data_IF_490892665474
#
_entry.id   IF_490892665474
#
_cell.length_a   1.000
_cell.length_b   1.000
_cell.length_c   1.000
_cell.angle_alpha   90.00
_cell.angle_beta   90.00
_cell.angle_gamma   90.00
#
_symmetry.space_group_name_H-M   'P 1'
#
loop_
_entity.id
_entity.type
_entity.pdbx_description
1 polymer ?
#
# COMPACT_ATOMS: atom_id res chain seq x y z
N UNK A 1 -28.60 16.39 -4.50
CA UNK A 1 -27.33 15.26 -3.69
C UNK A 1 -25.82 15.33 -4.49
N UNK A 2 -25.87 15.30 -5.68
CA UNK A 2 -24.51 15.30 -6.57
C UNK A 2 -23.47 16.85 -5.30
N UNK A 3 -24.10 17.79 -5.73
CA UNK A 3 -22.92 18.58 -5.92
C UNK A 3 -22.71 18.50 -3.74
N UNK A 4 -23.44 18.11 -3.15
CA UNK A 4 -22.79 17.67 -1.74
C UNK A 4 -21.99 16.29 -1.74
N UNK A 5 -22.07 15.30 -2.39
CA UNK A 5 -21.15 14.82 -2.88
C UNK A 5 -19.64 14.89 -3.27
N UNK A 6 -19.56 15.82 -4.79
CA UNK A 6 -18.42 16.75 -4.66
C UNK A 6 -17.55 16.96 -4.27
N UNK A 7 -18.55 17.95 -3.45
CA UNK A 7 -17.80 19.17 -2.74
C UNK A 7 -16.96 18.05 -1.31
N UNK A 8 -17.65 17.17 -0.90
CA UNK A 8 -17.37 16.18 0.26
C UNK A 8 -15.61 15.52 -0.33
N UNK A 9 -16.25 15.06 -1.76
CA UNK A 9 -14.51 14.66 -2.64
C UNK A 9 -13.53 15.56 -2.54
N UNK A 10 -13.69 16.87 -3.07
CA UNK A 10 -12.46 17.87 -2.98
C UNK A 10 -12.05 18.26 -1.75
N UNK A 11 -12.47 18.43 -1.03
CA UNK A 11 -11.84 18.90 0.67
C UNK A 11 -11.32 17.40 1.16
N UNK A 12 -11.70 16.35 0.65
CA UNK A 12 -10.90 15.38 1.04
C UNK A 12 -9.60 15.15 0.30
N UNK A 13 -9.59 15.58 -0.97
CA UNK A 13 -8.38 15.79 -1.63
C UNK A 13 -7.43 16.83 -1.61
N UNK A 14 -8.54 17.71 -1.17
CA UNK A 14 -7.79 19.12 -0.43
C UNK A 14 -6.61 19.01 0.99
N UNK A 15 -7.42 18.04 1.80
CA UNK A 15 -7.17 17.49 3.01
C UNK A 15 -5.93 16.59 3.11
N UNK A 16 -5.99 16.21 1.90
CA UNK A 16 -4.78 14.97 2.25
C UNK A 16 -3.53 16.01 1.47
N UNK A 17 -3.99 16.91 0.24
CA UNK A 17 -2.75 17.34 -0.27
C UNK A 17 -1.90 18.37 1.25
N UNK A 18 -2.92 19.06 2.14
CA UNK A 18 -2.27 20.02 2.69
C UNK A 18 -1.77 18.81 4.19
N UNK A 19 -2.17 17.96 4.11
CA UNK A 19 -1.19 17.03 4.96
C UNK A 19 -0.02 16.53 4.36
N UNK A 20 0.10 16.16 3.31
CA UNK A 20 1.30 15.64 2.91
C UNK A 20 1.97 17.48 2.58
N UNK A 21 2.09 18.23 2.20
CA UNK A 21 2.13 19.56 2.41
C UNK A 21 3.26 19.75 3.68
N UNK A 22 2.64 19.87 4.57
CA UNK A 22 3.09 19.60 5.91
C UNK A 22 3.61 19.05 6.69
N UNK A 23 3.81 17.35 5.76
CA UNK A 23 4.95 16.75 6.58
C UNK A 23 5.71 16.74 5.66
N UNK A 24 6.08 17.16 4.21
CA UNK A 24 7.27 17.97 3.92
C UNK A 24 7.92 19.10 4.04
N UNK A 25 7.07 19.93 4.74
CA UNK A 25 7.29 20.91 5.34
C UNK A 25 8.37 20.47 6.93
N UNK A 26 7.90 19.90 7.61
CA UNK A 26 8.01 19.16 9.05
C UNK A 26 9.57 18.45 8.52
N UNK A 27 9.52 17.79 7.26
CA UNK A 27 10.88 17.20 6.76
C UNK A 27 11.67 18.20 6.28
N UNK A 28 11.61 18.96 6.13
CA UNK A 28 12.54 20.39 5.49
C UNK A 28 12.84 20.91 7.08
N UNK A 29 12.21 21.41 7.92
CA UNK A 29 12.73 21.35 9.23
C UNK A 29 13.70 20.57 10.03
N UNK A 30 12.87 19.42 10.35
CA UNK A 30 14.28 18.15 10.44
C UNK A 30 15.70 18.15 9.66
N UNK A 31 15.93 18.40 8.82
CA UNK A 31 16.89 18.48 8.13
C UNK A 31 17.85 19.81 8.62
N UNK A 32 17.44 20.69 8.72
CA UNK A 32 17.64 21.93 8.95
C UNK A 32 18.20 21.70 11.10
N UNK A 33 17.90 20.39 11.60
CA UNK A 33 18.50 20.09 12.97
C UNK A 33 18.13 20.78 13.64
N UNK A 34 16.60 21.31 13.98
CA UNK A 34 16.30 22.06 15.17
C UNK A 34 15.71 20.91 16.15
N UNK A 35 15.13 19.85 15.78
CA UNK A 35 14.41 18.85 16.43
C UNK A 35 13.88 17.45 16.49
N UNK A 36 14.24 16.53 16.80
CA UNK A 36 13.88 15.54 16.52
C UNK A 36 12.25 15.39 16.56
N UNK A 37 11.57 16.33 17.28
CA UNK A 37 9.96 16.42 17.51
C UNK A 37 9.56 16.34 15.77
N UNK A 38 9.99 17.25 14.62
CA UNK A 38 9.98 17.12 13.72
C UNK A 38 9.16 15.45 12.99
N UNK A 39 10.23 15.12 13.44
CA UNK A 39 10.21 13.70 12.54
C UNK A 39 8.72 12.76 13.52
N UNK A 40 8.89 13.27 14.49
CA UNK A 40 7.52 12.52 15.19
C UNK A 40 6.05 13.22 15.21
N UNK A 41 6.12 14.20 14.65
CA UNK A 41 4.91 15.31 14.55
C UNK A 41 4.60 14.75 12.83
N UNK A 42 5.66 14.69 11.70
CA UNK A 42 5.69 13.99 10.26
C UNK A 42 5.11 12.66 10.67
N UNK A 43 5.35 11.86 10.98
CA UNK A 43 4.87 10.44 11.53
C UNK A 43 3.30 10.05 11.64
N UNK A 44 2.91 11.52 13.13
CA UNK A 44 1.73 11.35 13.33
C UNK A 44 1.03 11.89 12.02
N UNK A 45 1.06 12.96 11.46
CA UNK A 45 0.52 13.29 10.20
C UNK A 45 0.07 12.43 9.14
N UNK A 46 1.18 11.32 9.07
CA UNK A 46 0.68 10.51 8.16
C UNK A 46 -0.66 9.46 8.65
N UNK A 47 -0.29 8.77 10.09
CA UNK A 47 -0.85 8.26 10.51
C UNK A 47 -2.46 8.40 10.59
N UNK A 48 -2.76 9.28 10.95
CA UNK A 48 -4.00 10.02 10.94
C UNK A 48 -4.42 10.15 9.68
N UNK A 49 -3.76 10.88 8.55
CA UNK A 49 -4.00 10.75 7.22
C UNK A 49 -4.53 9.46 6.92
N UNK A 50 -4.27 8.43 7.23
CA UNK A 50 -4.24 7.31 6.94
C UNK A 50 -5.49 6.23 7.50
N UNK A 51 -5.46 6.98 8.83
CA UNK A 51 -6.58 6.46 9.26
C UNK A 51 -7.71 6.63 9.10
N UNK A 52 -8.10 8.32 8.58
CA UNK A 52 -9.61 8.96 8.08
C UNK A 52 -9.44 8.45 6.65
N UNK A 53 -8.78 8.11 6.06
CA UNK A 53 -8.16 7.72 4.45
C UNK A 53 -8.74 6.31 4.72
N UNK A 54 -8.63 5.10 5.72
CA UNK A 54 -9.36 3.63 6.01
C UNK A 54 -11.49 3.95 6.19
N UNK A 55 -11.26 5.00 7.07
CA UNK A 55 -12.29 5.30 7.88
C UNK A 55 -13.55 5.58 6.56
N UNK A 56 -13.55 6.87 5.50
CA UNK A 56 -13.56 6.43 4.61
C UNK A 56 -14.03 5.95 3.75
N UNK A 57 -13.32 4.70 3.18
CA UNK A 57 -13.18 3.41 2.24
C UNK A 57 -14.35 2.82 3.35
N UNK A 58 -14.40 2.69 4.24
CA UNK A 58 -15.40 1.75 5.23
C UNK A 58 -16.76 2.41 4.83
N UNK A 59 -17.08 3.50 4.65
CA UNK A 59 -18.52 4.38 4.02
C UNK A 59 -18.50 4.54 2.91
N UNK A 60 -17.65 4.44 2.17
CA UNK A 60 -17.67 4.10 0.56
C UNK A 60 -18.08 2.92 0.14
N UNK A 61 -17.25 1.88 0.59
CA UNK A 61 -17.52 0.89 -0.15
C UNK A 61 -18.88 -0.03 0.48
N UNK A 62 -19.72 -0.41 -0.70
CA UNK A 62 -20.82 -1.07 -0.68
C UNK A 62 -20.67 -2.73 0.10
N UNK A 63 -19.66 -3.02 -0.78
CA UNK A 63 -19.69 -4.88 -0.79
C UNK A 63 -19.24 -5.12 0.49
N UNK A 64 -19.59 -5.32 0.90
CA UNK A 64 -19.18 -6.03 2.91
C UNK A 64 -17.63 -6.73 2.86
N UNK A 65 -17.39 -7.68 1.70
CA UNK A 65 -16.30 -8.25 1.61
C UNK A 65 -14.88 -7.17 0.92
N UNK A 66 -15.27 -7.07 0.29
CA UNK A 66 -14.23 -5.95 -0.51
C UNK A 66 -13.76 -4.53 0.64
N UNK A 67 -15.31 -4.25 1.18
CA UNK A 67 -15.19 -3.47 2.55
C UNK A 67 -14.08 -3.99 3.66
N UNK A 68 -13.83 -5.01 4.03
CA UNK A 68 -13.32 -5.72 4.65
C UNK A 68 -11.82 -5.28 4.85
N UNK A 69 -11.91 -5.94 3.38
CA UNK A 69 -9.84 -6.47 2.75
C UNK A 69 -9.56 -5.03 2.47
N UNK A 70 -10.28 -3.70 1.90
CA UNK A 70 -10.11 -2.68 2.08
C UNK A 70 -9.83 -1.32 3.43
N UNK A 71 -10.55 -1.95 4.32
CA UNK A 71 -10.10 -1.89 5.77
C UNK A 71 -9.09 -2.15 6.18
N UNK A 72 -8.78 -3.25 5.76
CA UNK A 72 -7.12 -4.17 6.06
C UNK A 72 -6.75 -3.72 6.00
N UNK A 73 -6.55 -3.59 4.66
CA UNK A 73 -5.51 -2.44 3.65
C UNK A 73 -5.04 -1.20 4.80
N UNK A 74 -6.25 -0.45 4.74
CA UNK A 74 -5.87 0.81 5.49
C UNK A 74 -4.96 0.49 6.78
N UNK A 75 -5.21 -0.73 7.33
CA UNK A 75 -5.35 -0.61 8.53
C UNK A 75 -3.61 -1.68 8.91
N UNK A 76 -3.20 -2.11 7.58
CA UNK A 76 -1.45 -2.20 7.64
C UNK A 76 -0.92 -1.02 7.23
N UNK A 77 -1.59 0.06 6.30
CA UNK A 77 -0.53 0.95 5.51
C UNK A 77 -0.36 1.59 7.00
N UNK A 78 -1.53 1.74 8.28
CA UNK A 78 -1.12 2.76 9.50
C UNK A 78 0.26 1.76 10.00
N UNK A 79 -0.42 0.52 10.18
CA UNK A 79 0.83 -0.28 11.34
C UNK A 79 2.16 0.03 10.52
N UNK A 80 2.04 -0.33 9.51
CA UNK A 80 3.75 -0.01 8.89
C UNK A 80 4.38 1.25 9.04
N UNK A 81 3.63 2.30 8.76
CA UNK A 81 4.08 4.01 9.64
C UNK A 81 4.38 3.34 10.75
N UNK A 82 3.48 2.94 11.26
CA UNK A 82 3.69 3.09 12.69
C UNK A 82 5.04 2.28 13.19
N UNK A 83 5.17 1.21 12.63
CA UNK A 83 6.83 0.35 12.89
C UNK A 83 7.60 1.47 12.62
N UNK A 84 7.56 1.89 11.40
CA UNK A 84 9.05 2.31 10.62
C UNK A 84 9.21 3.95 11.96
N UNK A 85 7.75 4.45 12.42
CA UNK A 85 7.96 5.39 13.43
C UNK A 85 8.68 4.92 14.51
N UNK A 86 8.18 3.85 15.11
CA UNK A 86 9.03 3.48 16.31
C UNK A 86 10.22 2.66 15.53
N UNK A 87 10.74 2.42 14.81
CA UNK A 87 11.99 1.37 14.53
C UNK A 87 13.59 3.04 14.72
N UNK A 88 12.43 4.26 14.10
CA UNK A 88 13.73 5.15 13.97
C UNK A 88 13.49 5.81 14.52
N UNK A 89 12.73 6.28 15.78
CA UNK A 89 12.49 7.18 16.71
C UNK A 89 12.92 6.58 18.30
N UNK A 90 12.52 5.48 18.46
CA UNK A 90 12.43 4.47 19.49
C UNK A 90 13.31 3.91 20.11
N UNK A 91 13.73 3.09 18.60
CA UNK A 91 14.36 2.00 18.60
C UNK A 91 15.66 1.76 18.86
N UNK A 92 17.02 1.86 19.36
CA UNK A 92 18.31 2.18 19.89
C UNK A 92 19.00 0.86 19.70
N UNK A 93 18.49 -0.63 19.86
CA UNK A 93 19.58 -1.59 20.06
C UNK A 93 19.12 -2.81 18.53
N UNK A 94 20.24 -2.73 18.06
CA UNK A 94 20.77 -3.41 16.54
C UNK A 94 19.50 -4.44 16.76
N UNK A 95 19.45 -5.84 17.36
CA UNK A 95 18.37 -6.57 17.32
C UNK A 95 17.04 -5.88 17.15
N UNK A 96 16.24 -4.45 18.20
CA UNK A 96 15.05 -4.42 18.36
C UNK A 96 14.96 -3.46 16.66
N UNK A 97 15.97 -2.93 16.28
CA UNK A 97 15.73 -2.39 14.87
C UNK A 97 15.90 -3.14 13.64
N UNK A 98 16.16 -4.43 13.72
CA UNK A 98 15.84 -5.62 12.52
C UNK A 98 14.86 -6.30 12.48
N UNK A 99 14.44 -6.22 14.37
CA UNK A 99 13.19 -6.82 14.55
C UNK A 99 12.01 -6.05 13.52
N UNK A 100 11.58 -5.20 13.99
CA UNK A 100 11.05 -4.08 13.38
C UNK A 100 11.18 -4.04 11.73
N UNK A 101 12.59 -3.96 11.52
CA UNK A 101 12.17 -3.85 9.89
C UNK A 101 12.02 -5.34 9.04
N UNK A 102 12.25 -6.66 9.99
CA UNK A 102 11.68 -7.86 9.75
C UNK A 102 9.98 -7.70 9.50
N UNK A 103 9.24 -6.77 10.30
CA UNK A 103 8.00 -6.69 10.84
C UNK A 103 7.09 -5.69 9.20
N UNK A 104 8.07 -4.98 8.78
CA UNK A 104 7.55 -4.56 7.72
C UNK A 104 7.58 -5.42 6.63
N UNK A 105 7.41 -6.57 6.55
CA UNK A 105 7.36 -7.87 5.45
C UNK A 105 5.66 -8.16 5.71
N UNK A 106 4.98 -7.92 6.94
CA UNK A 106 3.74 -8.26 7.08
C UNK A 106 2.74 -7.17 6.19
N UNK A 107 2.95 -5.94 6.57
CA UNK A 107 1.91 -5.14 5.28
C UNK A 107 2.40 -5.59 3.81
N UNK A 108 3.78 -5.46 3.90
CA UNK A 108 4.52 -5.93 2.53
C UNK A 108 3.76 -6.88 1.37
N UNK A 109 3.43 -8.36 2.37
CA UNK A 109 3.01 -9.55 1.87
C UNK A 109 1.30 -9.35 2.07
N UNK A 110 0.71 -8.87 2.99
CA UNK A 110 -0.42 -8.92 3.23
C UNK A 110 -1.29 -7.89 2.22
N UNK A 111 -0.92 -6.64 1.57
CA UNK A 111 -1.48 -5.71 1.14
C UNK A 111 -1.58 -6.54 -0.33
N UNK A 112 -0.50 -7.05 -1.36
CA UNK A 112 -0.97 -7.49 -2.43
C UNK A 112 -1.77 -8.62 -2.20
N UNK A 113 -2.46 -9.43 -1.22
CA UNK A 113 -2.76 -10.22 -1.26
C UNK A 113 -3.95 -10.22 -0.46
N UNK A 114 -4.56 -8.90 -0.30
CA UNK A 114 -5.51 -8.24 -0.32
C UNK A 114 -6.80 -7.75 -1.12
N UNK A 115 -5.00 -6.80 -2.10
CA UNK A 115 -5.48 -6.40 -3.28
C UNK A 115 -6.43 -7.36 -4.20
N UNK A 116 -5.85 -8.55 -4.52
CA UNK A 116 -6.25 -9.86 -5.04
C UNK A 116 -7.51 -10.10 -4.86
N UNK A 117 -7.80 -10.37 -3.68
CA UNK A 117 -9.14 -10.50 -2.64
C UNK A 117 -10.45 -9.48 -3.46
N UNK A 118 -9.50 -8.15 -2.91
CA UNK A 118 -10.31 -7.25 -3.90
C UNK A 118 -10.64 -7.31 -5.15
N UNK A 119 -10.00 -7.41 -5.84
CA UNK A 119 -9.71 -7.58 -7.27
C UNK A 119 -10.94 -8.74 -7.66
N UNK A 120 -10.78 -10.08 -7.04
CA UNK A 120 -11.77 -11.02 -6.98
C UNK A 120 -13.10 -10.75 -7.05
N UNK A 121 -13.82 -10.19 -5.83
CA UNK A 121 -14.73 -9.52 -5.38
C UNK A 121 -15.32 -8.85 -6.07
N UNK A 122 -15.19 -8.06 -6.86
CA UNK A 122 -15.39 -6.54 -7.36
C UNK A 122 -16.76 -6.92 -8.47
N UNK A 123 -17.38 -6.50 -8.72
CA UNK A 123 -18.70 -6.77 -9.39
C UNK A 123 -19.19 -8.12 -9.29
N UNK A 124 -18.87 -8.37 -8.19
CA UNK A 124 -19.74 -9.51 -7.59
C UNK A 124 -21.05 -8.81 -6.62
N UNK A 125 -22.43 -9.47 -6.33
CA UNK A 125 -23.37 -9.31 -5.45
C UNK A 125 -22.84 -8.64 -3.89
N UNK A 126 -23.40 -8.09 -2.97
CA UNK A 126 -22.95 -7.37 -1.77
C UNK A 126 -22.56 -8.92 -0.96
N UNK A 127 -23.60 -10.13 -0.69
CA UNK A 127 -23.44 -10.60 -0.07
C UNK A 127 -22.70 -11.54 -0.27
N UNK A 128 -21.96 -11.76 -1.52
CA UNK A 128 -20.87 -12.85 -2.35
C UNK A 128 -19.63 -13.31 -1.29
N UNK A 129 -19.56 -14.28 -1.28
CA UNK A 129 -18.75 -14.77 0.10
C UNK A 129 -17.19 -15.73 -1.17
N UNK A 130 -16.08 -15.31 -1.26
CA UNK A 130 -14.87 -16.07 -1.77
C UNK A 130 -14.88 -17.20 -1.61
N UNK A 131 -14.75 -18.64 -2.68
CA UNK A 131 -14.30 -19.77 -2.71
C UNK A 131 -13.82 -20.09 -1.02
N UNK A 132 -13.45 -21.30 -0.45
CA UNK A 132 -12.54 -21.23 0.16
C UNK A 132 -11.13 -21.50 0.07
N UNK A 133 -11.16 -21.80 -1.54
CA UNK A 133 -9.75 -21.72 -1.75
C UNK A 133 -9.10 -20.81 -1.61
N UNK A 134 -9.73 -19.35 -1.65
CA UNK A 134 -8.88 -18.48 -1.47
C UNK A 134 -8.23 -18.47 0.30
N UNK A 135 -9.09 -19.10 0.59
CA UNK A 135 -8.38 -19.65 1.86
C UNK A 135 -6.72 -20.05 1.99
N UNK A 136 -6.20 -20.29 1.32
CA UNK A 136 -4.89 -20.96 0.88
C UNK A 136 -3.63 -19.76 0.72
N UNK A 137 -4.31 -18.57 0.19
CA UNK A 137 -3.66 -17.29 -0.35
C UNK A 137 -3.19 -16.91 1.62
N UNK A 138 -4.13 -16.89 2.38
CA UNK A 138 -4.31 -16.40 4.12
C UNK A 138 -2.92 -17.48 4.63
N UNK A 139 -3.14 -19.18 4.53
CA UNK A 139 -2.11 -19.58 4.95
C UNK A 139 -0.28 -19.58 4.00
N UNK A 140 -0.50 -19.03 2.96
CA UNK A 140 0.27 -19.12 2.30
C UNK A 140 1.24 -17.54 3.06
N UNK A 141 0.22 -16.37 3.12
CA UNK A 141 0.73 -15.41 3.33
C UNK A 141 1.07 -15.36 5.16
N UNK A 142 0.70 -15.86 5.93
CA UNK A 142 1.15 -16.33 7.09
C UNK A 142 2.07 -17.23 6.89
N UNK A 143 2.42 -18.55 6.82
CA UNK A 143 3.86 -18.31 6.00
C UNK A 143 4.97 -18.02 5.67
N UNK A 144 4.39 -16.93 4.68
CA UNK A 144 5.78 -16.50 4.35
C UNK A 144 6.03 -15.27 5.24
N UNK A 145 5.12 -14.67 5.98
CA UNK A 145 5.50 -13.86 7.07
C UNK A 145 6.42 -14.60 8.53
N UNK A 146 5.93 -15.61 8.50
CA UNK A 146 5.77 -16.38 9.61
C UNK A 146 8.09 -16.92 9.75
N UNK A 147 8.35 -17.17 8.31
CA UNK A 147 9.09 -17.38 7.39
C UNK A 147 10.57 -16.45 7.79
N UNK A 148 9.72 -15.25 7.01
CA UNK A 148 10.83 -13.94 7.49
C UNK A 148 11.22 -13.58 8.92
N UNK A 149 10.13 -13.73 9.45
CA UNK A 149 10.10 -12.86 11.50
C UNK A 149 11.13 -13.95 12.18
N UNK A 150 11.23 -15.56 11.31
CA UNK A 150 12.25 -16.47 11.80
C UNK A 150 13.50 -16.37 11.28
N UNK A 151 14.06 -14.90 10.33
CA UNK A 151 14.87 -15.32 9.75
C UNK A 151 16.47 -15.59 10.21
N UNK A 152 16.10 -14.64 11.63
CA UNK A 152 17.56 -15.27 12.74
C UNK A 152 17.65 -16.16 13.06
N UNK A 153 16.95 -17.48 12.73
CA UNK A 153 17.57 -19.12 13.24
C UNK A 153 18.08 -19.81 11.83
N UNK A 154 17.43 -18.92 10.35
CA UNK A 154 17.83 -20.18 9.51
C UNK A 154 18.38 -19.47 8.55
N UNK A 155 18.85 -18.13 8.43
CA UNK A 155 19.23 -17.18 7.66
C UNK A 155 19.24 -17.42 6.32
N UNK A 156 17.80 -18.02 5.89
CA UNK A 156 17.51 -18.30 4.52
C UNK A 156 17.02 -17.20 3.34
N UNK A 157 16.38 -15.86 3.98
CA UNK A 157 15.74 -14.82 3.57
C UNK A 157 16.99 -13.97 3.33
N UNK A 158 17.50 -13.88 4.64
CA UNK A 158 18.29 -12.57 4.60
C UNK A 158 20.00 -13.10 5.21
N UNK A 159 20.92 -12.81 4.97
CA UNK A 159 21.82 -13.22 5.26
C UNK A 159 22.73 -11.94 5.68
N UNK A 160 23.23 -12.03 6.93
CA UNK A 160 24.48 -10.77 7.54
C UNK A 160 25.76 -11.19 7.52
N UNK A 161 26.54 -10.25 7.32
CA UNK A 161 27.73 -10.58 8.03
C UNK A 161 28.36 -10.52 9.35
N UNK A 162 29.69 -10.94 9.04
CA UNK A 162 30.24 -10.94 11.15
C UNK A 162 29.07 -11.39 11.91
N UNK A 163 29.37 -11.35 13.33
CA UNK A 163 28.46 -11.92 14.47
C UNK A 163 27.39 -11.43 14.63
N UNK A 164 26.71 -12.46 15.10
CA UNK A 164 25.28 -12.27 15.47
C UNK A 164 24.59 -10.71 16.06
N UNK A 165 25.51 -10.72 16.87
CA UNK A 165 25.35 -9.00 17.99
C UNK A 165 25.38 -7.88 17.01
N UNK A 166 26.11 -7.86 15.99
CA UNK A 166 26.72 -6.98 14.93
C UNK A 166 25.40 -7.07 13.75
N UNK A 167 24.68 -7.55 13.64
CA UNK A 167 23.66 -8.01 12.60
C UNK A 167 22.61 -6.42 12.46
N UNK A 168 22.81 -6.08 11.77
CA UNK A 168 21.77 -4.58 11.38
C UNK A 168 20.81 -4.87 10.04
N UNK A 169 20.04 -3.96 9.71
CA UNK A 169 19.35 -3.90 8.67
C UNK A 169 19.64 -3.32 7.75
N UNK A 170 20.95 -2.56 7.37
CA UNK A 170 21.53 -1.25 6.51
C UNK A 170 22.60 -2.49 5.69
N UNK A 171 22.99 -3.89 6.33
CA UNK A 171 24.15 -4.62 6.24
C UNK A 171 23.98 -5.69 5.64
N UNK A 172 23.18 -6.21 4.89
CA UNK A 172 22.62 -7.83 4.66
C UNK A 172 22.60 -8.30 2.97
N UNK A 173 22.66 -9.24 2.62
CA UNK A 173 22.76 -9.58 1.39
C UNK A 173 21.02 -10.64 1.26
N UNK A 174 20.46 -10.49 0.07
CA UNK A 174 19.35 -11.30 -0.19
C UNK A 174 19.82 -12.71 -0.50
N UNK A 175 18.88 -13.91 0.80
CA UNK A 175 19.64 -15.16 0.17
C UNK A 175 18.34 -16.01 -0.72
N UNK A 176 17.95 -17.09 -0.67
CA UNK A 176 17.32 -17.77 -2.15
C UNK A 176 16.00 -17.78 -1.39
N UNK A 177 15.24 -17.66 -0.23
CA UNK A 177 14.04 -17.32 0.69
C UNK A 177 13.47 -15.69 0.52
N UNK A 178 14.12 -15.22 -0.04
CA UNK A 178 13.83 -13.61 -0.29
C UNK A 178 13.46 -13.62 -1.80
N UNK A 179 13.59 -14.12 -2.90
CA UNK A 179 12.85 -14.77 -3.99
C UNK A 179 11.67 -15.49 -3.98
N UNK A 180 11.67 -16.15 -3.06
CA UNK A 180 10.48 -16.73 -2.65
C UNK A 180 9.03 -15.78 -2.19
N UNK A 181 9.60 -15.03 -1.61
CA UNK A 181 8.74 -13.94 -0.61
C UNK A 181 8.15 -12.81 -2.05
N UNK A 182 9.20 -12.40 -2.58
CA UNK A 182 9.29 -11.47 -3.65
C UNK A 182 8.30 -12.26 -4.83
N UNK A 183 8.61 -12.95 -5.62
CA UNK A 183 8.09 -13.77 -6.20
C UNK A 183 6.28 -14.00 -6.14
N UNK A 184 6.05 -14.71 -4.53
CA UNK A 184 4.77 -14.46 -3.66
C UNK A 184 4.14 -13.42 -3.91
N UNK A 185 4.45 -11.95 -3.69
CA UNK A 185 3.93 -11.01 -3.78
C UNK A 185 3.55 -10.04 -5.19
N UNK A 186 4.17 -10.54 -6.10
CA UNK A 186 4.42 -10.09 -7.06
C UNK A 186 3.32 -10.91 -7.92
N UNK A 187 3.41 -11.84 -8.03
CA UNK A 187 2.31 -13.29 -8.11
C UNK A 187 0.97 -12.62 -7.89
N UNK A 188 1.13 -12.42 -6.26
CA UNK A 188 -0.47 -11.63 -5.88
C UNK A 188 -0.73 -10.55 -6.47
N UNK A 189 0.03 -9.35 -6.67
CA UNK A 189 -0.11 -7.82 -7.38
C UNK A 189 -0.74 -7.87 -9.29
N UNK A 190 -0.11 -9.00 -9.79
CA UNK A 190 -0.37 -9.01 -11.05
C UNK A 190 -1.38 -9.82 -11.45
N UNK A 191 -1.93 -10.56 -10.07
CA UNK A 191 -3.12 -11.90 -10.27
C UNK A 191 -4.11 -10.38 -10.20
N UNK A 192 -4.35 -9.39 -8.95
CA UNK A 192 -4.96 -8.56 -8.87
C UNK A 192 -5.41 -7.69 -10.35
N UNK A 193 -4.22 -7.46 -11.08
CA UNK A 193 -4.36 -6.60 -12.07
C UNK A 193 -5.23 -7.29 -13.40
N UNK A 194 -4.48 -8.69 -13.34
CA UNK A 194 -5.61 -9.62 -14.43
C UNK A 194 -6.49 -9.69 -14.36
N UNK A 195 -7.36 -10.17 -12.45
CA UNK A 195 -8.59 -9.71 -12.38
C UNK A 195 -9.14 -8.94 -12.19
N UNK A 196 -8.42 -7.66 -12.19
CA UNK A 196 -9.53 -6.16 -12.27
C UNK A 196 -9.91 -5.64 -14.56
N UNK A 197 -8.36 -6.40 -14.97
CA UNK A 197 -8.78 -6.16 -16.45
C UNK A 197 -9.78 -6.99 -16.73
N UNK A 198 -9.70 -8.33 -16.80
CA UNK A 198 -10.42 -9.56 -17.25
C UNK A 198 -12.28 -9.48 -16.84
N UNK A 199 -12.31 -8.47 -15.72
CA UNK A 199 -13.83 -7.94 -15.68
C UNK A 199 -14.23 -6.95 -16.04
N UNK A 200 -13.38 -5.94 -17.24
CA UNK A 200 -13.91 -5.46 -17.58
C UNK A 200 -14.26 -5.57 -18.79
N UNK A 201 -15.80 -5.71 -19.16
CA UNK A 201 -16.17 -6.30 -20.01
C UNK A 201 -16.07 -5.17 -21.30
N UNK A 202 -16.67 -3.75 -20.64
CA UNK A 202 -16.63 -2.66 -21.45
C UNK A 202 -15.76 -2.15 -22.20
N UNK A 203 -15.33 -2.07 -23.69
CA UNK A 203 -14.50 -1.17 -24.44
C UNK A 203 -13.89 0.02 -24.21
N UNK A 204 -14.90 0.95 -24.06
CA UNK A 204 -14.79 2.35 -23.65
C UNK A 204 -14.24 2.52 -22.21
N UNK A 205 -14.54 1.35 -21.00
CA UNK A 205 -14.13 1.19 -19.51
C UNK A 205 -12.85 0.89 -19.46
N UNK A 206 -12.16 0.14 -20.51
CA UNK A 206 -10.75 -0.61 -20.38
C UNK A 206 -9.97 0.81 -19.89
N UNK A 207 -9.73 1.91 -21.00
CA UNK A 207 -8.93 2.89 -20.98
C UNK A 207 -8.63 3.55 -19.81
N UNK A 208 -9.80 3.24 -19.10
CA UNK A 208 -10.08 3.91 -17.04
C UNK A 208 -9.50 3.25 -16.25
N UNK A 209 -9.45 1.75 -16.83
CA UNK A 209 -8.88 0.63 -16.07
C UNK A 209 -7.09 0.99 -15.79
N UNK A 210 -6.83 1.57 -17.08
CA UNK A 210 -5.63 1.55 -16.71
C UNK A 210 -5.27 2.89 -15.45
N UNK A 211 -6.09 3.78 -15.10
CA UNK A 211 -5.36 4.66 -14.32
C UNK A 211 -5.04 4.24 -12.73
N UNK A 212 -5.50 2.65 -12.15
CA UNK A 212 -4.78 2.11 -11.16
C UNK A 212 -3.62 1.80 -11.12
N UNK A 213 -2.94 1.43 -12.44
CA UNK A 213 -1.42 0.75 -13.14
C UNK A 213 -0.96 2.04 -12.99
N UNK A 214 -1.03 3.44 -13.39
CA UNK A 214 -0.25 3.90 -13.09
C UNK A 214 0.98 4.20 -11.57
N UNK A 215 -0.10 4.62 -10.48
CA UNK A 215 0.55 4.71 -9.61
C UNK A 215 1.45 3.56 -8.94
N UNK A 216 0.97 2.54 -9.37
CA UNK A 216 2.19 1.20 -9.32
C UNK A 216 3.41 1.18 -10.37
N UNK A 217 2.97 1.71 -11.56
CA UNK A 217 3.99 1.79 -12.36
C UNK A 217 5.27 2.65 -11.68
N UNK A 218 4.54 3.91 -11.17
CA UNK A 218 5.38 4.80 -10.28
C UNK A 218 6.25 4.46 -9.52
N UNK A 219 5.21 3.38 -8.31
CA UNK A 219 6.25 2.67 -7.46
C UNK A 219 6.86 2.13 -7.93
N UNK A 220 6.96 0.97 -9.04
CA UNK A 220 8.10 0.12 -9.45
C UNK A 220 9.16 0.58 -9.89
N UNK A 221 9.10 2.42 -10.50
CA UNK A 221 10.08 3.00 -11.14
C UNK A 221 10.71 3.90 -9.42
N UNK A 222 9.79 3.94 -9.01
CA UNK A 222 10.71 4.77 -7.71
C UNK A 222 11.47 3.64 -6.88
N UNK A 223 10.77 2.63 -6.75
CA UNK A 223 11.61 1.51 -5.86
C UNK A 223 12.65 1.05 -7.05
N UNK A 224 12.79 1.22 -7.95
CA UNK A 224 14.45 0.63 -8.93
C UNK A 224 15.26 1.67 -8.94
N UNK A 225 14.45 2.98 -8.61
CA UNK A 225 15.58 4.23 -8.66
C UNK A 225 16.31 4.42 -7.47
N UNK A 226 15.61 4.38 -6.46
CA UNK A 226 15.95 3.82 -4.72
C UNK A 226 16.72 3.10 -4.37
N UNK A 227 16.70 1.81 -5.36
CA UNK A 227 17.42 0.55 -4.61
C UNK A 227 18.99 1.08 -5.77
N UNK A 228 18.88 1.14 -7.11
CA UNK A 228 19.80 2.10 -7.79
C UNK A 228 20.43 3.29 -7.03
N UNK A 229 19.54 4.40 -6.73
CA UNK A 229 20.74 5.26 -5.86
C UNK A 229 21.37 4.55 -4.92
N UNK A 230 20.64 3.59 -3.92
CA UNK A 230 21.90 2.83 -2.82
C UNK A 230 23.39 2.55 -3.47
N UNK A 231 22.79 1.74 -4.37
CA UNK A 231 23.98 1.31 -5.34
C UNK A 231 25.02 2.20 -5.69
N UNK A 232 24.54 3.24 -6.06
CA UNK A 232 25.75 4.19 -7.11
C UNK A 232 25.96 5.36 -6.18
N UNK A 233 25.26 5.33 -5.21
CA UNK A 233 25.93 6.84 -4.30
C UNK A 233 25.16 7.59 -4.28
N UNK A 234 24.13 8.35 -5.24
CA UNK A 234 23.34 8.67 -5.69
C UNK A 234 22.17 9.54 -4.38
N UNK A 235 22.76 10.65 -4.13
CA UNK A 235 22.29 11.54 -2.76
C UNK A 235 21.24 11.86 -3.03
N UNK A 236 20.97 12.56 -4.93
CA UNK A 236 20.20 13.25 -5.52
C UNK A 236 18.68 12.38 -5.24
N UNK A 237 18.73 11.51 -5.74
CA UNK A 237 17.25 10.17 -5.58
C UNK A 237 16.50 10.51 -3.86
N UNK A 238 17.81 9.87 -2.85
CA UNK A 238 17.48 9.95 -1.73
C UNK A 238 17.05 11.47 -0.97
N UNK A 239 17.30 12.46 -1.78
CA UNK A 239 17.05 13.63 -1.26
C UNK A 239 15.59 13.84 -1.62
N UNK A 240 15.43 13.99 -3.02
CA UNK A 240 14.13 14.10 -4.16
C UNK A 240 12.65 13.02 -3.12
N UNK A 241 13.30 11.76 -3.06
CA UNK A 241 12.25 10.55 -3.33
C UNK A 241 11.70 10.39 -1.83
N UNK A 242 12.67 11.27 -0.53
CA UNK A 242 11.93 10.97 0.76
C UNK A 242 12.09 9.81 1.31
N UNK A 243 10.89 9.21 2.02
CA UNK A 243 10.95 7.74 3.04
C UNK A 243 10.59 6.95 1.70
N UNK A 244 11.49 5.68 1.96
CA UNK A 244 10.44 4.63 0.56
C UNK A 244 9.38 4.05 1.43
N UNK A 245 9.01 3.70 2.65
CA UNK A 245 7.83 3.03 3.21
C UNK A 245 6.46 4.44 3.06
N UNK A 246 6.95 5.34 3.49
CA UNK A 246 5.68 6.52 3.12
C UNK A 246 5.33 6.53 2.16
N UNK A 247 6.33 6.98 0.87
CA UNK A 247 6.74 7.27 -0.61
C UNK A 247 5.41 6.21 -1.05
N UNK A 248 5.73 4.54 -1.09
CA UNK A 248 5.22 3.48 -1.22
C UNK A 248 3.84 3.22 -0.65
N UNK A 249 3.46 3.70 0.34
CA UNK A 249 2.30 3.57 1.11
C UNK A 249 1.32 4.42 0.69
N UNK A 250 1.82 5.31 0.41
CA UNK A 250 1.38 6.82 -0.86
C UNK A 250 0.63 6.38 -1.85
N UNK A 251 1.01 5.93 -2.41
CA UNK A 251 1.33 5.60 -3.80
C UNK A 251 0.53 4.12 -3.97
N UNK A 252 0.50 3.40 -2.97
CA UNK A 252 -0.36 2.39 -2.79
C UNK A 252 -2.02 2.73 -2.43
N UNK A 253 -2.05 3.57 -1.93
CA UNK A 253 -3.72 3.86 -1.19
C UNK A 253 -3.88 4.79 -2.61
N UNK A 254 -3.26 5.75 -3.27
CA UNK A 254 -3.40 6.48 -4.70
C UNK A 254 -3.58 5.56 -5.58
N UNK A 255 -3.06 4.33 -5.60
CA UNK A 255 -3.49 3.55 -6.85
C UNK A 255 -5.20 2.14 -6.22
N UNK A 256 -5.61 2.52 -4.85
CA UNK A 256 -6.88 1.78 -4.62
C UNK A 256 -7.29 2.97 -4.38
N UNK A 257 -7.26 3.99 -4.41
CA UNK A 257 -8.36 5.26 -4.75
C UNK A 257 -8.79 5.42 -5.99
N UNK A 258 -7.65 5.05 -7.05
CA UNK A 258 -7.94 5.22 -8.61
C UNK A 258 -9.18 4.03 -9.53
N UNK A 259 -8.57 2.80 -8.40
CA UNK A 259 -9.89 1.15 -8.66
C UNK A 259 -11.17 1.88 -7.89
N UNK A 260 -11.27 2.94 -6.80
CA UNK A 260 -12.61 3.04 -6.50
C UNK A 260 -13.38 4.04 -7.38
N UNK A 261 -12.67 4.99 -7.45
CA UNK A 261 -13.22 6.42 -8.69
C UNK A 261 -13.54 5.42 -10.10
N UNK A 262 -12.39 4.63 -10.54
CA UNK A 262 -12.62 3.84 -11.71
C UNK A 262 -14.43 3.15 -11.35
N UNK A 263 -14.16 2.24 -10.38
CA UNK A 263 -15.99 1.64 -9.88
C UNK A 263 -16.97 2.44 -10.22
N UNK A 264 -16.42 3.38 -9.31
CA UNK A 264 -17.92 4.80 -9.30
C UNK A 264 -18.21 5.04 -10.74
N UNK A 265 -17.06 5.67 -11.57
CA UNK A 265 -17.68 6.05 -12.84
C UNK A 265 -18.55 4.85 -13.78
N UNK A 266 -17.89 3.79 -13.58
CA UNK A 266 -18.85 2.76 -14.30
C UNK A 266 -20.69 2.30 -13.72
N UNK A 267 -20.31 2.46 -12.42
CA UNK A 267 -21.85 2.58 -11.75
C UNK A 267 -22.86 3.74 -12.45
N UNK A 268 -22.15 4.92 -12.36
CA UNK A 268 -22.94 6.28 -13.21
C UNK A 268 -22.74 6.05 -14.48
N UNK A 269 -22.26 5.50 -15.43
CA UNK A 269 -22.44 5.25 -16.23
C UNK A 269 -23.71 4.45 -16.56
N UNK A 270 -23.99 3.06 -15.61
CA UNK A 270 -24.61 2.11 -16.18
C UNK A 270 -25.80 2.33 -15.65
N UNK A 271 -26.26 3.38 -14.86
CA UNK A 271 -27.76 3.93 -14.30
C UNK A 271 -27.78 5.11 -15.66
N UNK A 272 -26.84 6.21 -15.80
CA UNK A 272 -27.05 7.09 -17.01
C UNK A 272 -27.76 6.68 -18.40
N UNK A 273 -27.33 4.97 -18.51
CA UNK A 273 -27.98 4.44 -19.72
C UNK A 273 -29.11 3.87 -19.22
N UNK A 274 -29.63 2.91 -17.99
CA UNK A 274 -30.81 2.36 -18.02
C UNK A 274 -31.48 3.17 -17.72
N UNK A 275 -31.62 4.62 -17.15
CA UNK A 275 -32.42 5.76 -17.22
C UNK A 275 -32.80 6.24 -18.51
N UNK A 276 -32.44 5.97 -19.62
CA UNK A 276 -32.44 6.75 -21.12
C UNK A 276 -32.67 5.63 -21.80
N UNK A 277 -32.65 4.15 -21.36
CA UNK A 277 -33.60 3.01 -22.16
C UNK A 277 -35.11 2.82 -21.55
N UNK A 278 -35.37 3.44 -20.25
CA UNK A 278 -36.19 3.92 -19.30
C UNK A 278 -37.62 4.80 -20.39
N UNK A 279 -37.03 6.02 -20.23
CA UNK A 279 -37.51 7.12 -20.99
C UNK A 279 -37.78 6.82 -22.83
N UNK A 280 -37.40 5.91 -23.46
CA UNK A 280 -37.33 5.60 -24.75
C UNK A 280 -38.33 4.63 -24.74
N UNK A 281 -38.86 3.52 -24.06
CA UNK A 281 -39.96 2.62 -23.92
C UNK A 281 -41.46 3.40 -23.23
#
# INVERSE_FOLDING_TARGET
MKKRIARSSVLHIILIITAIAAAMLCRQLDRIGTMQIFGIIRSLIYIFMFLIWGITLRNRIVQIQAKRFMTSIAGLIVFWVAIRSVKFIIAQSPFAVRMLWYMYYIPMIFIPMFALLVALSLGKPENYRLPAVTSLLYVASVLMVIFVLTNDLHCLVFRFPGEREMWNDSDYSYAGGYYIVAGYMLLCTIGAFVALISKCRIPKARKTFIMPLLPVVAMVIYTLLYVSGEITGGTFIHRLAGDMTVTVSLLTALSFECCIQCVYARILITYSFCSRVQFLL
#
